data_IF_028225780049
#
_entry.id   IF_028225780049
#
_cell.length_a   1.000
_cell.length_b   1.000
_cell.length_c   1.000
_cell.angle_alpha   90.00
_cell.angle_beta   90.00
_cell.angle_gamma   90.00
#
_symmetry.space_group_name_H-M   'P 1'
#
loop_
_entity.id
_entity.type
_entity.pdbx_description
1 polymer ?
#
# COMPACT_ATOMS: atom_id res chain seq x y z
N UNK A 1 1.47 16.09 -14.68
CA UNK A 1 0.21 16.41 -13.64
C UNK A 1 -0.49 15.21 -13.15
N UNK A 2 0.31 14.34 -11.89
CA UNK A 2 -0.58 13.01 -11.39
C UNK A 2 -2.38 13.34 -11.87
N UNK A 3 -2.97 12.31 -12.01
CA UNK A 3 -4.53 13.06 -12.13
C UNK A 3 -5.41 12.32 -11.16
N UNK A 4 -4.89 13.52 -10.07
CA UNK A 4 -5.51 12.98 -8.43
C UNK A 4 -7.47 12.97 -8.91
N UNK A 5 -7.86 13.42 -9.61
CA UNK A 5 -9.18 13.45 -10.01
C UNK A 5 -9.77 12.28 -10.05
N UNK A 6 -9.41 11.23 -10.38
CA UNK A 6 -10.11 9.99 -10.42
C UNK A 6 -9.59 9.47 -8.96
N UNK A 7 -8.87 9.57 -8.19
CA UNK A 7 -9.21 8.53 -7.27
C UNK A 7 -9.97 8.98 -5.70
N UNK A 8 -10.58 7.18 -6.01
CA UNK A 8 -11.18 7.88 -4.67
C UNK A 8 -10.86 7.24 -3.42
N UNK A 9 -11.16 8.23 -2.20
CA UNK A 9 -10.63 8.28 -0.85
C UNK A 9 -11.55 8.12 0.26
N UNK A 10 -11.97 6.88 1.02
CA UNK A 10 -12.37 7.19 1.83
C UNK A 10 -13.08 8.06 2.77
N UNK A 11 -13.87 8.26 3.48
CA UNK A 11 -14.23 9.62 4.16
C UNK A 11 -13.53 10.06 5.29
N UNK A 12 -12.46 8.85 5.47
CA UNK A 12 -11.65 9.07 6.83
C UNK A 12 -10.31 9.32 6.43
N UNK A 13 -10.22 9.72 5.20
CA UNK A 13 -9.02 9.86 4.92
C UNK A 13 -8.74 11.17 3.86
N UNK A 14 -7.46 11.90 3.99
CA UNK A 14 -7.01 13.06 2.96
C UNK A 14 -5.56 12.44 2.36
N UNK A 15 -5.56 13.31 1.19
CA UNK A 15 -4.30 13.10 0.63
C UNK A 15 -3.21 14.01 0.82
N UNK A 16 -2.14 14.59 1.06
CA UNK A 16 -1.71 15.59 1.39
C UNK A 16 -0.08 15.92 1.12
N UNK A 17 0.63 16.46 1.24
CA UNK A 17 2.48 16.20 1.40
C UNK A 17 2.78 15.97 2.30
N UNK A 18 3.56 14.74 2.11
CA UNK A 18 3.93 13.84 3.23
C UNK A 18 5.28 14.54 3.62
N UNK A 19 5.50 14.33 5.03
CA UNK A 19 6.52 14.57 6.30
C UNK A 19 7.85 13.77 6.01
N UNK A 20 7.66 12.54 4.70
CA UNK A 20 8.56 12.10 4.82
C UNK A 20 9.48 12.76 3.69
N UNK A 21 10.80 12.78 3.74
CA UNK A 21 11.68 13.59 2.75
C UNK A 21 11.52 13.04 1.20
N UNK A 22 11.62 13.63 0.41
CA UNK A 22 11.68 12.67 -0.63
C UNK A 22 10.30 12.01 -1.25
N UNK A 23 9.68 11.79 -0.38
CA UNK A 23 8.36 10.49 -0.73
C UNK A 23 6.81 11.62 -1.28
N UNK A 24 7.15 12.76 -1.56
CA UNK A 24 5.82 13.56 -2.62
C UNK A 24 4.72 13.57 -1.75
N UNK A 25 3.56 13.07 -1.61
CA UNK A 25 2.51 12.77 -1.26
C UNK A 25 2.01 12.03 -0.42
N UNK A 26 1.32 11.68 0.34
CA UNK A 26 1.07 10.52 1.56
C UNK A 26 -0.13 10.78 1.91
N UNK A 27 -0.86 9.44 2.91
CA UNK A 27 -2.13 9.58 3.32
C UNK A 27 -2.19 9.58 4.62
N UNK A 28 -3.23 10.89 4.84
CA UNK A 28 -3.38 11.19 6.11
C UNK A 28 -4.86 10.42 6.77
N UNK A 29 -4.96 10.40 7.96
CA UNK A 29 -6.55 10.76 8.80
C UNK A 29 -6.80 12.09 8.91
N UNK A 30 -8.50 11.91 8.74
CA UNK A 30 -8.87 13.09 9.23
C UNK A 30 -9.82 13.07 10.59
N UNK A 31 -9.97 11.71 10.97
CA UNK A 31 -10.95 10.92 11.86
C UNK A 31 -9.63 10.20 12.88
N UNK A 32 -10.39 9.97 14.18
CA UNK A 32 -9.81 8.63 14.83
C UNK A 32 -10.12 7.25 13.66
N UNK A 33 -9.17 6.45 13.99
CA UNK A 33 -9.11 5.21 13.17
C UNK A 33 -8.74 3.95 14.10
N UNK A 34 -9.82 3.64 14.66
CA UNK A 34 -9.72 2.39 15.60
C UNK A 34 -8.69 1.10 15.22
N UNK A 35 -7.52 0.86 16.79
CA UNK A 35 -7.46 0.01 16.48
C UNK A 35 -7.30 -0.97 15.79
N UNK A 36 -6.72 -1.90 15.02
CA UNK A 36 -7.19 -3.26 14.20
C UNK A 36 -8.59 -3.44 12.66
N UNK A 37 -8.29 -2.14 12.37
CA UNK A 37 -9.59 -1.33 11.77
C UNK A 37 -8.59 -2.03 10.31
N UNK A 38 -9.27 -2.68 9.20
CA UNK A 38 -8.45 -3.64 7.76
C UNK A 38 -8.89 -2.49 6.75
N UNK A 39 -7.77 -2.27 6.15
CA UNK A 39 -7.96 -1.36 5.00
C UNK A 39 -7.46 -2.39 3.53
N UNK A 40 -8.44 -2.31 2.95
CA UNK A 40 -7.65 -3.28 1.35
C UNK A 40 -8.95 -3.97 1.15
N UNK A 41 -9.16 -4.75 -0.24
CA UNK A 41 -7.52 -4.55 -0.66
C UNK A 41 -6.70 -4.02 -1.33
N UNK A 42 -5.30 -4.26 -1.05
CA UNK A 42 -4.54 -3.37 -2.00
C UNK A 42 -4.51 -4.08 -3.34
N UNK A 43 -4.78 -3.08 -4.08
CA UNK A 43 -4.86 -3.68 -5.66
C UNK A 43 -3.83 -3.34 -6.75
N UNK A 44 -3.33 -4.41 -7.51
CA UNK A 44 -2.48 -4.05 -8.65
C UNK A 44 -2.66 -5.09 -9.76
N UNK A 45 -1.61 -5.03 -10.51
CA UNK A 45 -1.53 -6.42 -11.29
C UNK A 45 -1.24 -7.82 -10.62
N UNK A 46 -1.41 -8.58 -10.95
CA UNK A 46 -0.86 -9.48 -10.36
C UNK A 46 0.72 -10.33 -11.34
N UNK A 47 1.71 -10.63 -10.73
CA UNK A 47 2.77 -10.76 -11.54
C UNK A 47 3.34 -12.32 -11.14
N UNK A 48 3.67 -12.87 -11.97
CA UNK A 48 4.33 -14.30 -11.63
C UNK A 48 6.22 -13.65 -11.06
N UNK A 49 6.85 -14.38 -10.04
CA UNK A 49 8.00 -14.03 -9.67
C UNK A 49 9.14 -13.89 -10.96
N UNK A 50 8.79 -15.04 -11.90
CA UNK A 50 9.79 -15.45 -12.82
C UNK A 50 9.65 -13.93 -13.72
N UNK A 51 8.44 -13.29 -13.75
CA UNK A 51 8.45 -11.44 -14.57
C UNK A 51 8.32 -10.72 -13.43
N UNK A 52 9.67 -10.50 -12.45
CA UNK A 52 9.34 -9.60 -11.87
C UNK A 52 10.74 -8.39 -12.10
N UNK A 53 11.20 -7.65 -12.82
CA UNK A 53 12.18 -6.87 -13.34
C UNK A 53 13.05 -6.40 -11.62
N UNK A 54 13.69 -7.04 -11.25
CA UNK A 54 14.73 -6.50 -10.02
C UNK A 54 15.31 -5.30 -10.31
N UNK A 55 15.34 -4.91 -11.60
CA UNK A 55 16.17 -3.68 -11.38
C UNK A 55 15.49 -2.53 -11.93
N UNK A 56 14.22 -2.68 -11.62
CA UNK A 56 12.93 -1.59 -11.49
C UNK A 56 12.76 -1.17 -10.22
N UNK A 57 12.53 -0.02 -9.53
CA UNK A 57 11.57 0.53 -8.70
C UNK A 57 10.45 -0.21 -8.10
N UNK A 58 10.37 -0.93 -6.90
CA UNK A 58 9.38 -2.16 -6.74
C UNK A 58 8.12 -1.22 -5.55
N UNK A 59 8.66 -0.10 -5.20
CA UNK A 59 8.04 0.74 -3.93
C UNK A 59 6.83 0.27 -3.91
N UNK A 60 5.87 0.01 -4.71
CA UNK A 60 4.32 0.04 -5.24
C UNK A 60 3.62 -1.69 -5.34
N UNK A 61 4.87 -2.79 -4.83
CA UNK A 61 4.67 -4.09 -4.79
C UNK A 61 4.80 -4.46 -3.30
N UNK A 62 3.74 -5.79 -3.31
CA UNK A 62 3.76 -6.65 -2.31
C UNK A 62 4.17 -7.86 -2.70
N UNK A 63 4.32 -8.45 -1.75
CA UNK A 63 4.70 -10.20 -1.94
C UNK A 63 3.27 -10.79 -1.62
N UNK A 64 2.99 -12.29 -2.11
CA UNK A 64 1.68 -13.09 -1.73
C UNK A 64 2.23 -14.33 -1.25
N UNK A 65 2.60 -14.65 -0.42
CA UNK A 65 2.68 -15.95 -0.12
C UNK A 65 1.96 -16.97 -0.28
N UNK A 66 2.27 -18.35 -0.40
CA UNK A 66 1.66 -19.91 -0.18
C UNK A 66 2.10 -19.87 1.16
N UNK A 67 1.09 -21.03 1.98
CA UNK A 67 1.13 -21.57 2.75
C UNK A 67 2.38 -21.90 3.79
N UNK A 68 3.33 -22.44 2.79
CA UNK A 68 4.79 -23.16 2.72
C UNK A 68 5.50 -22.12 2.81
N UNK A 69 5.37 -20.49 2.64
CA UNK A 69 6.22 -19.48 2.99
C UNK A 69 6.73 -19.04 1.71
N UNK A 70 6.60 -19.95 0.42
CA UNK A 70 7.56 -19.53 -0.66
C UNK A 70 6.56 -18.39 -1.41
N UNK A 71 7.17 -17.26 -2.15
CA UNK A 71 6.10 -15.99 -2.77
C UNK A 71 5.66 -16.91 -3.79
N UNK A 72 4.24 -16.97 -4.15
CA UNK A 72 3.11 -16.93 -4.76
C UNK A 72 3.06 -15.95 -6.21
N UNK A 73 2.96 -14.93 -5.47
CA UNK A 73 3.08 -14.09 -6.87
C UNK A 73 3.66 -12.58 -6.34
N UNK A 74 3.12 -11.49 -6.78
CA UNK A 74 3.24 -10.02 -6.38
C UNK A 74 2.12 -9.38 -7.00
N UNK A 75 1.46 -8.42 -5.74
CA UNK A 75 0.52 -7.52 -6.28
C UNK A 75 1.59 -5.79 -6.47
N UNK A 76 1.51 -5.80 -8.35
CA UNK A 76 2.55 -4.56 -8.96
C UNK A 76 1.32 -3.24 -8.70
N UNK A 77 1.04 -2.15 -8.19
CA UNK A 77 0.66 -1.07 -8.69
C UNK A 77 1.26 0.40 -9.18
N UNK A 78 2.03 -0.62 -9.61
CA UNK A 78 3.57 0.53 -10.71
C UNK A 78 2.28 1.37 -11.59
N UNK A 79 1.84 0.39 -12.65
CA UNK A 79 0.98 1.23 -13.29
C UNK A 79 -0.01 2.26 -12.86
N UNK A 80 -0.26 3.86 -13.73
CA UNK A 80 -1.23 4.98 -13.08
C UNK A 80 -2.69 4.13 -13.22
N UNK A 81 -3.37 3.56 -13.79
CA UNK A 81 -4.23 2.70 -13.97
C UNK A 81 -5.02 1.84 -12.73
N UNK A 82 -3.61 0.96 -12.56
CA UNK A 82 -3.95 0.34 -10.96
C UNK A 82 -3.98 1.52 -9.55
N UNK A 83 -3.34 2.41 -9.80
CA UNK A 83 -3.30 3.33 -8.47
C UNK A 83 -4.43 3.39 -7.87
N UNK A 84 -4.22 2.99 -6.18
CA UNK A 84 -5.72 3.14 -5.04
C UNK A 84 -4.79 4.20 -4.81
N UNK A 85 -6.00 4.69 -3.53
CA UNK A 85 -5.28 5.54 -2.66
C UNK A 85 -4.10 5.24 -1.79
N UNK A 86 -4.84 4.01 -1.48
CA UNK A 86 -3.19 2.72 -0.49
C UNK A 86 -2.11 3.00 -1.42
N UNK A 87 -1.73 3.22 -2.26
CA UNK A 87 -0.66 3.29 -3.33
C UNK A 87 -0.03 4.43 -2.41
N UNK A 88 -0.56 5.33 -2.00
CA UNK A 88 0.26 7.21 -1.27
C UNK A 88 0.40 6.34 0.01
N UNK A 89 0.21 5.56 0.74
CA UNK A 89 0.38 5.17 2.10
C UNK A 89 2.08 4.69 1.74
N UNK A 90 3.02 5.79 2.84
CA UNK A 90 3.96 5.40 3.12
C UNK A 90 4.65 4.91 4.16
N UNK A 91 5.60 3.85 4.14
CA UNK A 91 6.51 2.85 4.67
C UNK A 91 6.75 3.69 5.65
N UNK A 92 6.56 3.14 7.04
CA UNK A 92 7.18 3.89 8.27
C UNK A 92 9.14 3.31 8.38
N UNK A 93 9.27 4.10 8.48
CA UNK A 93 11.23 4.31 8.37
C UNK A 93 11.63 3.76 10.32
N UNK A 94 10.97 3.50 10.73
CA UNK A 94 10.90 3.40 12.26
C UNK A 94 9.52 3.02 13.17
N UNK A 95 10.10 2.24 14.21
CA UNK A 95 8.52 1.53 15.19
C UNK A 95 8.00 2.89 16.00
N UNK A 96 8.70 3.95 15.93
CA UNK A 96 7.81 4.89 16.36
C UNK A 96 7.13 5.53 15.41
N UNK A 97 7.06 5.44 14.09
CA UNK A 97 6.08 6.00 12.98
C UNK A 97 5.02 5.37 12.66
N UNK A 98 5.67 3.72 12.95
CA UNK A 98 4.83 3.02 12.96
C UNK A 98 3.17 2.85 13.12
N UNK A 99 2.14 2.90 12.24
CA UNK A 99 0.67 2.69 13.09
C UNK A 99 -0.21 2.44 11.91
N UNK A 100 0.05 0.94 10.86
CA UNK A 100 0.18 0.40 10.12
C UNK A 100 1.09 -1.10 9.96
N UNK A 101 0.37 -2.09 10.00
CA UNK A 101 0.85 -3.01 9.25
C UNK A 101 0.18 -3.70 8.27
N UNK A 102 1.25 -4.66 7.69
CA UNK A 102 0.29 -5.29 6.46
C UNK A 102 0.28 -7.02 6.67
N UNK A 103 -1.22 -7.00 6.30
CA UNK A 103 -1.28 -8.34 6.32
C UNK A 103 -1.78 -9.32 5.26
N UNK A 104 -1.54 -10.34 5.02
CA UNK A 104 -2.34 -11.26 3.85
C UNK A 104 -3.60 -12.02 4.36
N UNK A 105 -4.51 -12.15 4.37
CA UNK A 105 -5.99 -12.69 4.03
C UNK A 105 -6.34 -13.31 2.77
N UNK A 106 -6.03 -14.60 2.36
CA UNK A 106 -6.17 -15.11 1.07
C UNK A 106 -4.72 -15.01 0.89
N UNK A 107 -5.78 -15.01 -0.76
CA UNK A 107 -4.55 -14.08 -1.93
C UNK A 107 -4.68 -13.02 -1.63
N UNK A 108 -4.96 -12.16 -1.00
CA UNK A 108 -5.03 -10.18 -0.95
C UNK A 108 -4.20 -9.69 0.01
N UNK A 109 -3.63 -9.17 0.25
CA UNK A 109 -2.80 -7.89 1.04
C UNK A 109 -3.79 -6.63 1.41
N UNK A 110 -3.92 -6.49 2.77
CA UNK A 110 -4.30 -5.47 3.56
C UNK A 110 -3.36 -4.57 4.34
N UNK A 111 -3.87 -3.39 4.53
CA UNK A 111 -2.95 -2.81 5.98
C UNK A 111 -3.95 -2.85 7.06
N UNK A 112 -3.31 -2.90 8.26
CA UNK A 112 -4.11 -2.97 9.23
C UNK A 112 -3.55 -1.93 10.25
N UNK A 113 -4.47 -1.19 11.50
CA UNK A 113 -4.10 -0.27 12.12
C UNK A 113 -3.75 -1.14 13.56
N UNK A 114 -2.28 -0.31 13.92
CA UNK A 114 -1.71 -1.11 15.48
C UNK A 114 -2.60 -0.41 16.25
N UNK A 115 -2.76 0.99 16.68
CA UNK A 115 -3.06 1.45 17.79
C UNK A 115 -3.84 2.50 17.56
#
# INVERSE_FOLDING_TARGET
>A
VQKLSSLVLPSEVIIAQSSVPGEGLGIFSKTWIKAGTEMGPFTGRVVSPEHVDLRKNNNLMWEVFNEDGTVRCFIDASQEDQRSWMTYIKCARNEQEQNLEVVQIGSSIFYKTLE
#
